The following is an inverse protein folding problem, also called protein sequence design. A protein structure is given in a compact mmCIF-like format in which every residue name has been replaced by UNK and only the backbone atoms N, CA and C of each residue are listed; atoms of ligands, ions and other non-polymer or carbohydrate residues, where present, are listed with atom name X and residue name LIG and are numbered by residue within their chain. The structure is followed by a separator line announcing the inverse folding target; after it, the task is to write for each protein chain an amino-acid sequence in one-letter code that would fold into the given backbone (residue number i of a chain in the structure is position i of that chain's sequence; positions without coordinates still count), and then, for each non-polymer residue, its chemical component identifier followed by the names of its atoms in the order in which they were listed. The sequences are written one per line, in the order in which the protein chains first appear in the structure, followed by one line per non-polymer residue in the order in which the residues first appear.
data_IF_677872517240
#
_entry.id   IF_677872517240
#
_cell.length_a   1.000
_cell.length_b   1.000
_cell.length_c   1.000
_cell.angle_alpha   90.00
_cell.angle_beta   90.00
_cell.angle_gamma   90.00
#
_symmetry.space_group_name_H-M   'P 1'
#
loop_
_entity.id
_entity.type
_entity.pdbx_description
1 polymer ?
#
# COMPACT_ATOMS: atom_id res chain seq x y z
N UNK A 1 4.49 -5.43 13.05
CA UNK A 1 4.72 -4.98 13.30
C UNK A 1 3.73 -3.91 14.25
N UNK A 2 4.18 -3.17 15.36
CA UNK A 2 3.01 -3.31 16.65
C UNK A 2 2.47 -1.85 16.01
N UNK A 3 1.68 -1.89 15.63
CA UNK A 3 0.76 -0.53 15.64
C UNK A 3 -0.57 -0.29 15.95
N UNK A 4 -0.85 -1.36 16.77
CA UNK A 4 -2.39 -1.52 16.46
C UNK A 4 -2.34 -1.03 18.52
N UNK A 5 -1.57 -0.41 19.00
CA UNK A 5 -1.56 0.43 20.56
C UNK A 5 -2.19 1.67 20.52
N UNK A 6 -2.95 2.21 20.80
CA UNK A 6 -3.74 3.24 21.02
C UNK A 6 -2.78 4.25 21.47
N UNK A 7 -1.77 3.60 22.40
CA UNK A 7 -0.66 4.52 23.09
C UNK A 7 0.89 4.26 21.81
N UNK A 8 0.21 4.39 20.81
CA UNK A 8 1.60 3.84 19.56
C UNK A 8 2.36 5.22 19.38
N UNK A 9 3.30 5.07 20.26
CA UNK A 9 4.40 6.62 20.86
C UNK A 9 5.65 6.52 19.17
N UNK A 10 4.48 5.64 18.13
CA UNK A 10 6.03 5.67 17.06
C UNK A 10 5.52 6.66 16.01
N UNK A 11 6.89 7.67 15.96
CA UNK A 11 6.91 8.59 15.29
C UNK A 11 6.57 8.20 13.50
N UNK A 12 6.48 9.19 12.55
CA UNK A 12 6.35 8.48 11.39
C UNK A 12 7.53 8.10 10.86
N UNK A 13 8.83 8.64 11.02
CA UNK A 13 10.50 8.68 10.97
C UNK A 13 10.49 7.05 11.29
N UNK A 14 10.00 7.18 12.24
CA UNK A 14 10.56 5.71 13.45
C UNK A 14 9.82 4.84 12.39
N UNK A 15 8.27 5.01 12.42
CA UNK A 15 7.22 4.18 11.12
C UNK A 15 7.94 3.66 10.06
N UNK A 16 8.47 4.81 9.41
CA UNK A 16 9.46 4.68 7.77
C UNK A 16 10.43 3.75 8.05
N UNK A 17 11.27 3.71 9.36
CA UNK A 17 12.32 3.58 9.32
C UNK A 17 12.26 1.86 9.35
N UNK A 18 10.95 1.09 10.29
CA UNK A 18 11.01 0.08 10.36
C UNK A 18 10.67 -0.49 9.33
N UNK A 19 9.37 0.15 8.12
CA UNK A 19 9.01 -0.38 7.17
C UNK A 19 10.04 -0.71 6.40
N UNK A 20 10.79 0.11 6.40
CA UNK A 20 11.84 -0.48 5.32
C UNK A 20 12.82 -1.39 5.78
N UNK A 21 13.01 -1.78 7.13
CA UNK A 21 13.44 -3.16 7.84
C UNK A 21 12.86 -4.08 7.41
N UNK A 22 11.35 -3.84 7.66
CA UNK A 22 10.80 -5.27 7.57
C UNK A 22 10.10 -5.23 5.93
N UNK A 23 10.18 -4.75 5.31
CA UNK A 23 9.73 -5.14 3.38
C UNK A 23 11.52 -4.61 2.63
N UNK A 24 12.11 -5.37 2.60
CA UNK A 24 13.07 -5.58 1.88
C UNK A 24 13.16 -4.52 0.13
N UNK A 25 11.38 -5.43 -0.11
CA UNK A 25 11.47 -4.65 -1.59
C UNK A 25 10.77 -3.21 -2.01
N UNK A 26 10.74 -2.61 -0.62
CA UNK A 26 10.96 -1.51 -0.75
C UNK A 26 12.33 -0.18 -1.48
N UNK A 27 13.34 -1.45 -1.62
CA UNK A 27 14.23 -1.18 -1.92
C UNK A 27 14.76 -1.23 -3.69
N UNK A 28 13.88 -1.82 -4.11
CA UNK A 28 13.45 -2.03 -5.55
C UNK A 28 13.25 -0.93 -6.52
N UNK A 29 12.47 0.34 -5.50
CA UNK A 29 12.21 2.13 -6.16
C UNK A 29 13.26 2.85 -5.93
N UNK A 30 14.38 2.34 -5.61
CA UNK A 30 16.01 3.29 -5.77
C UNK A 30 16.35 2.72 -6.98
N UNK A 31 16.04 2.10 -8.25
CA UNK A 31 16.91 2.19 -9.04
C UNK A 31 18.09 1.31 -9.33
N UNK A 32 18.82 0.65 -10.15
CA UNK A 32 20.13 0.54 -10.69
C UNK A 32 20.33 1.96 -11.45
N UNK A 33 21.07 2.91 -9.99
CA UNK A 33 21.88 4.03 -10.82
C UNK A 33 22.88 3.52 -11.76
N UNK A 34 22.52 3.95 -12.69
CA UNK A 34 23.79 3.56 -13.85
C UNK A 34 23.38 5.63 -14.65
N UNK A 35 24.45 5.78 -14.27
CA UNK A 35 25.50 6.65 -15.11
C UNK A 35 24.30 8.17 -15.88
N UNK A 36 24.46 9.14 -15.32
CA UNK A 36 26.10 10.27 -15.41
C UNK A 36 25.60 11.59 -14.38
N UNK A 37 26.84 12.18 -13.95
CA UNK A 37 26.75 13.43 -13.19
C UNK A 37 26.35 14.40 -14.25
N UNK A 38 25.32 15.54 -14.41
CA UNK A 38 25.24 16.59 -14.90
C UNK A 38 23.83 17.41 -14.40
N UNK A 39 24.38 18.80 -14.23
CA UNK A 39 23.85 20.07 -14.26
C UNK A 39 22.36 20.32 -13.76
N UNK A 40 21.90 20.96 -13.21
CA UNK A 40 20.47 21.70 -12.73
C UNK A 40 19.35 22.13 -13.88
N UNK A 41 18.55 21.79 -13.21
CA UNK A 41 17.32 22.47 -13.37
C UNK A 41 15.53 21.91 -13.24
N UNK A 42 15.11 22.33 -12.14
CA UNK A 42 13.87 21.83 -11.74
C UNK A 42 13.72 20.20 -12.50
N UNK A 43 14.23 19.40 -11.36
CA UNK A 43 14.51 17.72 -11.76
C UNK A 43 13.14 17.21 -11.78
N UNK A 44 12.20 17.18 -12.65
CA UNK A 44 11.15 16.10 -12.89
C UNK A 44 11.52 14.79 -11.83
N UNK A 45 11.04 14.63 -10.96
CA UNK A 45 11.12 13.30 -10.28
C UNK A 45 10.99 12.09 -10.98
N UNK A 46 12.26 11.32 -10.76
CA UNK A 46 12.20 9.93 -11.02
C UNK A 46 10.96 8.95 -10.70
N UNK A 47 10.47 8.41 -12.05
CA UNK A 47 9.07 7.66 -11.89
C UNK A 47 9.11 6.97 -10.65
N UNK A 48 10.51 6.25 -10.49
CA UNK A 48 10.59 5.52 -9.44
C UNK A 48 10.54 6.05 -8.17
N UNK A 49 10.95 7.36 -7.65
CA UNK A 49 10.90 8.18 -6.52
C UNK A 49 9.77 8.56 -6.57
N UNK A 50 8.83 9.03 -7.80
CA UNK A 50 7.37 9.04 -7.32
C UNK A 50 6.30 7.68 -6.80
N UNK A 51 6.70 6.60 -7.72
CA UNK A 51 6.30 5.59 -6.70
C UNK A 51 6.35 5.18 -5.36
N UNK A 52 7.45 5.38 -5.33
CA UNK A 52 8.13 5.13 -3.85
C UNK A 52 7.72 6.38 -2.71
N UNK A 53 7.12 7.50 -3.23
CA UNK A 53 6.33 8.39 -2.04
C UNK A 53 5.22 7.92 -2.40
N UNK A 54 4.81 7.27 -3.40
CA UNK A 54 3.06 7.40 -3.44
C UNK A 54 3.23 5.97 -2.17
N UNK A 55 4.35 4.87 -2.27
CA UNK A 55 4.14 3.31 -1.62
C UNK A 55 4.50 4.01 0.14
N UNK A 56 5.15 4.92 0.70
CA UNK A 56 5.43 5.38 1.43
C UNK A 56 4.28 5.90 2.15
N UNK A 57 3.44 7.10 1.62
CA UNK A 57 2.28 7.55 1.85
C UNK A 57 1.19 6.02 1.72
N UNK A 58 1.14 5.30 1.33
CA UNK A 58 0.18 4.38 1.53
C UNK A 58 0.42 3.39 2.87
N UNK A 59 1.67 3.41 3.40
CA UNK A 59 2.39 2.78 4.38
C UNK A 59 2.06 3.67 5.53
N UNK A 60 2.07 5.00 5.69
CA UNK A 60 1.36 5.88 6.47
C UNK A 60 0.02 6.04 6.63
N UNK A 61 -0.35 5.88 5.55
CA UNK A 61 -2.35 5.99 5.69
C UNK A 61 -2.33 4.68 6.50
N UNK A 62 -1.96 3.36 6.30
CA UNK A 62 -2.47 2.44 7.60
C UNK A 62 -2.03 2.64 8.64
N UNK A 63 -1.44 3.35 8.69
CA UNK A 63 -0.63 3.39 10.22
C UNK A 63 -0.95 4.53 10.96
N UNK A 64 -1.44 5.42 10.25
CA UNK A 64 -2.35 6.33 10.81
C UNK A 64 -3.90 5.86 11.16
N UNK A 65 -4.48 5.50 10.18
CA UNK A 65 -5.71 4.37 10.67
C UNK A 65 -5.62 3.37 11.66
N UNK A 66 -4.76 2.96 11.45
CA UNK A 66 -4.61 1.63 12.67
C UNK A 66 -4.49 2.29 13.98
N UNK A 67 -4.16 3.22 14.32
CA UNK A 67 -3.23 3.97 15.05
C UNK A 67 -4.17 5.09 15.42
N UNK A 68 -5.14 5.47 15.16
CA UNK A 68 -6.23 6.54 15.52
C UNK A 68 -5.65 8.17 15.37
N UNK A 69 -4.78 8.10 14.38
CA UNK A 69 -3.92 9.54 14.20
C UNK A 69 -4.54 10.51 13.12
N UNK A 70 -5.32 10.57 12.99
CA UNK A 70 -6.31 12.07 12.39
C UNK A 70 -5.21 13.12 12.41
N UNK A 71 -5.27 13.71 12.97
CA UNK A 71 -4.80 15.07 13.13
C UNK A 71 -3.14 14.44 11.85
N UNK A 72 -2.27 13.83 12.13
CA UNK A 72 -1.17 13.34 11.10
C UNK A 72 -1.84 13.17 9.86
N UNK A 73 -3.05 12.20 9.72
CA UNK A 73 -3.68 11.58 8.68
C UNK A 73 -4.18 13.03 7.48
N UNK A 74 -4.41 14.46 8.30
CA UNK A 74 -5.05 15.39 7.50
C UNK A 74 -3.87 16.53 7.85
N UNK A 75 -2.58 16.31 8.30
CA UNK A 75 -2.14 17.70 8.23
C UNK A 75 -1.82 18.83 6.73
N UNK A 76 -1.62 17.78 5.68
CA UNK A 76 -1.38 18.36 4.78
C UNK A 76 -2.79 17.84 3.93
N UNK A 77 -3.59 18.23 4.23
CA UNK A 77 -4.80 18.43 3.43
C UNK A 77 -5.33 19.87 3.25
N UNK A 78 -5.81 20.38 2.04
CA UNK A 78 -6.24 22.29 1.95
C UNK A 78 -7.49 22.09 3.02
N UNK A 79 -7.80 22.91 4.00
CA UNK A 79 -8.40 22.76 4.71
C UNK A 79 -10.33 23.00 3.83
N UNK A 80 -10.28 23.28 3.29
CA UNK A 80 -11.57 22.73 2.61
C UNK A 80 -12.18 20.84 1.68
N UNK A 81 -10.81 20.64 1.79
CA UNK A 81 -11.17 19.17 1.80
C UNK A 81 -10.44 18.49 2.14
N UNK A 82 -10.01 18.60 3.57
CA UNK A 82 -9.94 18.01 4.64
C UNK A 82 -10.89 16.85 4.91
N UNK A 83 -10.84 15.78 5.11
CA UNK A 83 -11.25 14.99 5.70
C UNK A 83 -11.90 15.00 7.25
N UNK A 84 -13.15 14.95 7.17
CA UNK A 84 -13.71 15.36 8.64
C UNK A 84 -13.82 14.31 9.64
N UNK A 85 -13.60 14.54 10.90
CA UNK A 85 -13.26 14.05 11.53
C UNK A 85 -14.54 12.53 12.06
N UNK A 86 -16.21 12.90 11.61
CA UNK A 86 -17.26 11.65 11.23
C UNK A 86 -16.46 11.09 10.02
N UNK A 87 -16.08 11.56 8.94
CA UNK A 87 -15.88 10.46 8.12
C UNK A 87 -14.99 10.14 8.41
N UNK A 88 -13.19 10.31 9.18
CA UNK A 88 -12.51 9.48 9.79
C UNK A 88 -12.89 8.33 10.63
N UNK A 89 -13.96 8.54 11.17
CA UNK A 89 -14.78 7.76 12.27
C UNK A 89 -15.37 6.25 11.37
N UNK A 90 -15.78 6.75 10.49
CA UNK A 90 -16.45 5.96 9.58
C UNK A 90 -15.07 4.83 8.84
N UNK A 91 -14.40 5.44 8.43
CA UNK A 91 -12.87 4.63 7.86
C UNK A 91 -12.29 3.98 9.30
N UNK A 92 -11.87 4.63 10.12
CA UNK A 92 -11.58 3.32 11.69
C UNK A 92 -12.86 2.35 11.80
N UNK A 93 -13.77 2.67 11.77
CA UNK A 93 -14.80 1.61 12.25
C UNK A 93 -14.68 0.17 11.09
N UNK A 94 -14.67 0.68 9.41
CA UNK A 94 -14.93 0.41 8.18
C UNK A 94 -13.54 -1.03 8.53
N UNK A 95 -12.46 0.09 9.05
CA UNK A 95 -11.06 -0.92 9.18
C UNK A 95 -11.24 -1.68 10.33
N UNK A 96 -11.49 -1.75 11.25
CA UNK A 96 -11.96 -2.46 12.37
C UNK A 96 -12.78 -3.43 12.28
N UNK A 97 -13.81 -3.40 11.58
CA UNK A 97 -15.07 -4.60 11.82
C UNK A 97 -15.45 -4.75 10.53
N UNK A 98 -15.54 -4.30 9.36
CA UNK A 98 -15.62 -4.90 8.66
C UNK A 98 -14.00 -5.94 7.62
N UNK A 99 -13.31 -5.01 7.65
CA UNK A 99 -11.97 -5.95 7.14
C UNK A 99 -10.72 -6.52 8.17
N UNK A 100 -11.99 -6.39 9.33
CA UNK A 100 -10.62 -6.85 10.41
C UNK A 100 -9.57 -6.95 10.93
N UNK A 101 -9.37 -5.28 9.97
CA UNK A 101 -7.41 -5.29 10.59
C UNK A 101 -7.08 -5.29 11.89
N UNK A 102 -7.82 -4.87 12.56
CA UNK A 102 -7.30 -4.85 14.17
C UNK A 102 -7.78 -5.85 15.12
N UNK A 103 -8.39 -6.68 14.28
CA UNK A 103 -9.23 -7.86 14.85
C UNK A 103 -7.98 -8.60 15.76
N UNK A 104 -7.84 -8.49 17.14
CA UNK A 104 -7.40 -9.91 17.63
C UNK A 104 -7.20 -11.25 17.14
N UNK A 105 -8.23 -11.90 16.40
CA UNK A 105 -7.98 -13.33 15.79
C UNK A 105 -7.54 -13.12 14.53
N UNK A 106 -6.69 -11.93 14.06
CA UNK A 106 -6.39 -11.64 12.61
C UNK A 106 -5.13 -10.93 13.43
N UNK A 107 -4.08 -11.81 13.91
CA UNK A 107 -2.98 -10.85 14.03
C UNK A 107 -1.89 -10.00 12.94
N UNK A 108 -2.07 -10.85 11.98
CA UNK A 108 -1.05 -10.47 10.63
C UNK A 108 -1.52 -9.68 9.83
N UNK A 109 -2.89 -9.70 9.70
CA UNK A 109 -4.23 -8.65 8.84
C UNK A 109 -2.98 -7.10 8.52
N UNK A 110 -2.76 -6.23 9.78
CA UNK A 110 -2.21 -5.50 9.31
C UNK A 110 -0.29 -5.66 8.57
N UNK A 111 -0.18 -6.55 8.95
CA UNK A 111 1.23 -6.96 8.35
C UNK A 111 0.98 -7.27 7.01
N UNK A 112 -0.06 -8.34 6.91
CA UNK A 112 -0.41 -8.22 5.13
C UNK A 112 -0.97 -7.26 4.18
N UNK A 113 -1.94 -6.39 5.03
CA UNK A 113 -2.05 -5.33 4.56
C UNK A 113 -0.75 -4.31 4.18
N UNK A 114 0.54 -4.19 4.87
CA UNK A 114 1.33 -3.15 4.84
C UNK A 114 2.43 -3.88 3.56
N UNK A 115 2.40 -5.47 3.85
CA UNK A 115 3.58 -6.38 2.78
C UNK A 115 2.31 -5.98 1.18
N UNK A 116 1.79 -5.86 0.94
CA UNK A 116 1.02 -5.61 -0.10
C UNK A 116 0.88 -4.32 -0.66
N UNK A 117 0.96 -3.21 0.56
CA UNK A 117 1.24 -1.59 0.16
C UNK A 117 2.69 -1.62 -0.42
N UNK A 118 3.48 -2.33 0.11
CA UNK A 118 4.73 -2.13 -0.26
C UNK A 118 5.64 -2.73 -1.33
N UNK A 119 4.35 -3.54 -1.99
CA UNK A 119 4.77 -4.13 -3.36
C UNK A 119 3.68 -3.61 -4.56
N UNK A 120 2.87 -3.28 -4.24
CA UNK A 120 1.58 -3.48 -5.29
C UNK A 120 2.25 -2.61 -6.47
N UNK A 121 2.98 -1.45 -6.04
CA UNK A 121 3.32 -0.31 -6.51
C UNK A 121 4.71 -0.75 -7.49
N UNK A 122 5.27 -1.67 -7.26
CA UNK A 122 6.33 -2.46 -7.79
C UNK A 122 6.17 -3.15 -9.40
N UNK A 123 4.66 -3.46 -9.43
CA UNK A 123 3.83 -3.67 -10.74
C UNK A 123 3.97 -2.78 -11.41
N UNK A 124 4.15 -1.24 -11.47
CA UNK A 124 3.85 0.13 -12.03
C UNK A 124 5.15 0.26 -12.85
N UNK A 125 6.23 -0.21 -12.04
CA UNK A 125 7.71 -0.27 -12.30
C UNK A 125 8.12 -0.71 -13.78
N UNK A 126 8.33 0.12 -15.01
CA UNK A 126 8.40 -0.49 -15.90
C UNK A 126 9.48 -1.47 -16.09
N UNK A 127 10.87 -0.97 -15.62
CA UNK A 127 12.02 -2.08 -15.78
C UNK A 127 11.86 -3.50 -14.66
N UNK A 128 10.92 -3.35 -13.70
CA UNK A 128 10.82 -4.09 -12.98
C UNK A 128 10.10 -5.41 -13.25
N UNK A 129 9.20 -4.94 -14.03
CA UNK A 129 8.04 -6.05 -15.24
C UNK A 129 9.31 -6.51 -16.67
N UNK A 130 9.48 -5.49 -16.96
CA UNK A 130 10.29 -6.07 -18.31
C UNK A 130 11.36 -7.39 -17.53
N UNK A 131 11.78 -6.67 -15.98
CA UNK A 131 12.95 -8.66 -15.96
C UNK A 131 12.21 -9.14 -15.31
N UNK A 132 10.80 -8.98 -14.58
CA UNK A 132 10.78 -10.13 -14.08
C UNK A 132 9.01 -11.15 -14.51
N UNK A 133 8.63 -10.09 -15.36
CA UNK A 133 7.19 -10.18 -15.97
C UNK A 133 7.67 -9.89 -17.76
N UNK A 134 8.23 -10.28 -18.24
CA UNK A 134 7.95 -9.69 -19.86
C UNK A 134 6.94 -9.78 -20.60
N UNK A 135 6.58 -9.25 -21.08
CA UNK A 135 5.58 -8.66 -22.09
C UNK A 135 4.28 -8.17 -21.09
N UNK A 136 4.20 -8.30 -19.84
CA UNK A 136 2.73 -7.92 -19.43
C UNK A 136 2.87 -6.29 -18.91
N UNK A 137 1.82 -5.96 -19.72
CA UNK A 137 1.44 -4.34 -20.01
C UNK A 137 0.91 -3.80 -18.64
N UNK A 138 -0.20 -4.57 -18.38
CA UNK A 138 -1.16 -4.17 -17.09
C UNK A 138 -0.42 -4.67 -15.96
N UNK A 139 -0.38 -3.55 -15.11
CA UNK A 139 0.87 -3.51 -13.76
C UNK A 139 0.00 -4.62 -12.95
N UNK A 140 -1.01 -4.77 -13.13
CA UNK A 140 -1.66 -5.98 -11.69
C UNK A 140 -1.50 -7.66 -12.19
N UNK A 141 -1.61 -7.71 -13.12
CA UNK A 141 -1.29 -8.83 -13.92
C UNK A 141 0.05 -8.94 -13.94
N UNK A 142 0.88 -8.05 -14.48
CA UNK A 142 2.04 -8.19 -14.08
C UNK A 142 2.73 -9.11 -12.82
N UNK A 143 2.40 -8.03 -11.71
CA UNK A 143 2.79 -8.34 -10.70
C UNK A 143 2.10 -9.65 -9.85
N UNK A 144 1.41 -10.24 -10.04
CA UNK A 144 0.50 -11.23 -10.17
C UNK A 144 1.22 -12.81 -10.69
N UNK A 145 1.74 -11.92 -11.99
CA UNK A 145 2.52 -13.26 -12.99
C UNK A 145 4.25 -13.63 -11.90
N UNK A 146 4.35 -12.51 -11.42
CA UNK A 146 5.77 -12.04 -10.35
C UNK A 146 5.42 -12.73 -9.26
N UNK A 147 4.39 -12.45 -8.39
CA UNK A 147 4.37 -13.77 -7.64
C UNK A 147 3.91 -14.89 -7.72
N UNK A 148 3.67 -15.63 -8.93
CA UNK A 148 3.00 -16.92 -9.32
C UNK A 148 4.49 -17.45 -9.77
N UNK A 149 5.50 -16.55 -10.37
CA UNK A 149 6.92 -17.16 -10.92
C UNK A 149 8.07 -16.93 -10.60
N UNK A 150 8.62 -16.12 -9.54
CA UNK A 150 9.27 -15.86 -8.71
C UNK A 150 8.87 -15.11 -7.37
N UNK A 151 8.02 -15.77 -6.73
CA UNK A 151 8.07 -15.05 -5.46
C UNK A 151 8.83 -14.59 -4.43
N UNK A 152 9.97 -15.42 -4.30
CA UNK A 152 11.31 -14.98 -3.98
C UNK A 152 11.76 -14.06 -4.20
N UNK A 153 11.38 -13.38 -5.00
CA UNK A 153 12.06 -11.63 -5.24
C UNK A 153 10.99 -10.33 -4.06
N UNK A 154 9.89 -11.22 -3.73
CA UNK A 154 9.26 -10.72 -2.75
C UNK A 154 8.77 -11.30 -1.43
N UNK A 155 9.75 -11.88 -0.47
CA UNK A 155 10.17 -12.33 0.71
C UNK A 155 9.22 -11.73 1.86
N UNK A 156 9.11 -10.75 1.94
CA UNK A 156 7.46 -9.94 3.23
C UNK A 156 6.08 -11.14 2.37
N UNK A 157 6.03 -11.48 1.11
CA UNK A 157 4.87 -11.71 0.67
C UNK A 157 5.34 -13.63 0.55
N UNK A 158 5.90 -14.07 0.70
CA UNK A 158 6.54 -15.42 1.24
C UNK A 158 6.11 -15.60 2.36
N UNK A 159 6.68 -15.21 3.44
CA UNK A 159 6.65 -15.32 4.75
C UNK A 159 5.41 -14.81 5.29
N UNK A 160 4.50 -14.51 4.64
CA UNK A 160 2.75 -13.96 4.95
C UNK A 160 2.15 -15.90 5.48
N UNK A 161 0.96 -15.89 6.00
CA UNK A 161 0.18 -17.30 6.08
C UNK A 161 -0.34 -17.32 4.54
N UNK A 162 -0.33 -18.10 4.34
CA UNK A 162 -1.41 -18.65 2.74
C UNK A 162 -2.41 -18.01 2.97
N UNK A 163 -3.16 -17.91 3.64
CA UNK A 163 -4.74 -17.37 3.77
C UNK A 163 -3.67 -16.09 3.11
N UNK A 164 -3.37 -15.17 3.55
CA UNK A 164 -2.88 -13.61 3.13
C UNK A 164 -2.15 -13.65 1.19
N UNK A 165 -1.56 -14.52 1.81
CA UNK A 165 -1.26 -14.74 0.04
C UNK A 165 -2.12 -14.81 -0.62
N UNK A 166 -3.47 -15.96 -0.60
CA UNK A 166 -4.00 -15.64 -1.34
C UNK A 166 -4.98 -14.91 -1.47
N UNK A 167 -5.20 -13.99 -0.50
CA UNK A 167 -6.19 -12.80 -0.32
C UNK A 167 -5.13 -11.93 -0.97
N UNK A 168 -3.73 -11.64 -1.30
CA UNK A 168 -3.31 -10.37 -2.03
C UNK A 168 -3.24 -10.98 -3.61
N UNK A 169 -3.22 -12.52 -3.97
CA UNK A 169 -3.47 -12.74 -5.19
C UNK A 169 -4.75 -12.76 -5.61
N UNK A 170 -5.83 -12.73 -5.08
CA UNK A 170 -7.18 -12.56 -5.44
C UNK A 170 -7.26 -11.17 -5.11
N UNK A 171 -6.96 -10.32 -4.43
CA UNK A 171 -7.00 -8.82 -4.76
C UNK A 171 -6.61 -8.21 -6.10
N UNK A 172 -5.70 -8.46 -6.80
CA UNK A 172 -4.56 -8.34 -7.35
C UNK A 172 -5.50 -9.15 -9.24
N UNK A 173 -6.28 -9.82 -8.83
CA UNK A 173 -7.46 -10.47 -9.95
C UNK A 173 -8.94 -10.04 -10.12
N UNK A 174 -9.64 -9.21 -9.28
CA UNK A 174 -10.53 -8.43 -9.19
C UNK A 174 -10.45 -6.64 -9.42
N UNK A 175 -11.20 -6.30 -10.39
CA UNK A 175 -11.15 -5.09 -10.79
C UNK A 175 -11.70 -4.16 -9.78
N UNK A 176 -10.86 -4.13 -8.49
CA UNK A 176 -11.34 -3.60 -7.48
C UNK A 176 -10.08 -2.92 -6.69
N UNK A 177 -9.83 -1.66 -7.01
CA UNK A 177 -8.47 -0.63 -7.04
C UNK A 177 -8.24 -0.12 -5.47
N UNK A 178 -7.93 -1.21 -4.32
CA UNK A 178 -8.04 -1.51 -3.06
C UNK A 178 -6.98 -0.10 -2.88
N UNK A 179 -5.62 -0.06 -3.21
CA UNK A 179 -4.76 1.05 -3.54
C UNK A 179 -5.18 2.63 -3.48
N UNK A 180 -6.34 2.65 -4.93
CA UNK A 180 -7.38 4.13 -4.92
C UNK A 180 -8.04 3.98 -3.90
N UNK A 181 -8.41 3.08 -3.35
CA UNK A 181 -9.65 3.47 -2.10
C UNK A 181 -9.03 4.13 -1.00
N UNK A 182 -7.53 3.29 -0.26
CA UNK A 182 -7.32 3.71 0.30
C UNK A 182 -6.16 4.90 0.31
N UNK A 183 -6.43 5.26 -0.65
CA UNK A 183 -5.30 6.96 -1.26
C UNK A 183 -6.40 8.10 -1.75
N UNK A 184 -7.72 7.63 -1.48
CA UNK A 184 -8.68 8.63 -1.38
C UNK A 184 -8.71 8.81 -3.04
N UNK A 185 -8.00 8.14 -4.15
CA UNK A 185 -8.37 8.76 -5.42
C UNK A 185 -9.64 7.70 -6.21
N UNK A 186 -10.27 7.11 -5.41
CA UNK A 186 -11.06 6.87 -6.26
C UNK A 186 -12.56 7.21 -5.64
N UNK A 187 -13.26 8.05 -6.94
CA UNK A 187 -14.71 8.65 -6.73
C UNK A 187 -15.82 8.13 -6.65
N UNK A 188 -16.54 8.74 -5.62
CA UNK A 188 -17.89 7.59 -5.23
C UNK A 188 -18.75 6.32 -6.32
N UNK A 189 -18.65 6.88 -7.59
CA UNK A 189 -18.97 5.59 -8.62
C UNK A 189 -18.04 4.63 -8.38
N UNK A 190 -16.71 4.57 -7.88
CA UNK A 190 -16.33 3.27 -7.85
C UNK A 190 -16.37 2.40 -6.29
N UNK A 191 -17.13 3.35 -6.05
CA UNK A 191 -17.94 2.21 -4.49
C UNK A 191 -18.60 1.67 -5.19
N UNK A 192 -19.58 2.06 -6.10
CA UNK A 192 -20.76 1.09 -6.37
C UNK A 192 -20.31 -0.34 -6.58
N UNK A 193 -19.56 -0.36 -7.35
CA UNK A 193 -18.68 -1.90 -7.76
C UNK A 193 -18.45 -2.54 -6.06
N UNK A 194 -17.77 -2.00 -5.32
CA UNK A 194 -18.21 -2.38 -4.08
C UNK A 194 -19.08 -2.78 -3.06
N UNK A 195 -20.11 -2.56 -3.51
CA UNK A 195 -21.80 -2.56 -2.81
C UNK A 195 -22.17 -3.60 -3.37
N UNK A 196 -21.88 -4.28 -5.19
CA UNK A 196 -22.58 -5.40 -5.44
C UNK A 196 -21.67 -6.83 -5.05
N UNK A 197 -20.32 -6.51 -4.52
CA UNK A 197 -19.27 -7.48 -3.98
C UNK A 197 -19.88 -7.76 -2.76
N UNK A 198 -20.54 -6.96 -1.76
CA UNK A 198 -20.69 -6.80 -0.48
C UNK A 198 -22.26 -7.29 -0.39
N UNK A 199 -22.72 -7.30 -1.58
CA UNK A 199 -24.30 -6.64 -1.77
C UNK A 199 -25.36 -8.22 -1.91
N UNK A 200 -24.49 -9.21 -1.50
CA UNK A 200 -25.28 -10.79 -1.29
C UNK A 200 -25.04 -11.04 -0.19
N UNK A 201 -25.51 -10.92 0.69
CA UNK A 201 -26.38 -11.31 2.81
C UNK A 201 -26.94 -10.31 2.77
#
# INVERSE_FOLDING_TARGET
MDILSKDCSLTDEEFVLRAKKTFPELSYFRGRSDTTPDQSAAVALDPAEIEFRRTMGALLSVFWVCADRYDDFVRNQPPNNRLSRENWDHIQRWAKNVVKLTDPNEPDAVDAMLCFMSMHDLGKMKDFREELAPGYQDHDAGLSHILSKSPEVLPSYCRLPDKYQLLIETSLKVDFNFGQYLQAENLPANIKNVKSLLGNK
#
